data_IF_017095173671
#
_entry.id   IF_017095173671
#
_cell.length_a   1.000
_cell.length_b   1.000
_cell.length_c   1.000
_cell.angle_alpha   90.00
_cell.angle_beta   90.00
_cell.angle_gamma   90.00
#
_symmetry.space_group_name_H-M   'P 1'
#
loop_
_entity.id
_entity.type
_entity.pdbx_description
1 polymer ?
#
# COMPACT_ATOMS: atom_id res chain seq x y z
N UNK A 1 -14.25 12.65 -9.28
CA UNK A 1 -13.07 11.87 -9.11
C UNK A 1 -13.38 10.87 -8.32
N UNK A 2 -12.15 9.41 -8.78
CA UNK A 2 -12.60 8.28 -8.15
C UNK A 2 -11.67 7.84 -6.82
N UNK A 3 -12.53 8.12 -6.10
CA UNK A 3 -11.71 7.92 -4.59
C UNK A 3 -10.61 6.23 -4.75
N UNK A 4 -9.34 6.29 -4.26
CA UNK A 4 -8.82 4.84 -4.36
C UNK A 4 -9.20 4.13 -3.13
N UNK A 5 -9.46 2.97 -3.24
CA UNK A 5 -10.48 1.72 -2.73
C UNK A 5 -9.60 0.37 -2.96
N UNK A 6 -10.04 -0.65 -2.04
CA UNK A 6 -9.35 -1.58 -2.48
C UNK A 6 -10.24 -2.55 -3.91
N UNK A 7 -11.47 -2.03 -3.98
CA UNK A 7 -11.90 -2.35 -5.47
C UNK A 7 -11.70 -1.58 -6.50
N UNK A 8 -10.87 -0.43 -6.01
CA UNK A 8 -10.40 0.18 -7.39
C UNK A 8 -8.78 -0.33 -8.42
N UNK A 9 -8.15 -0.78 -7.65
CA UNK A 9 -7.03 -1.82 -7.72
C UNK A 9 -6.89 -2.13 -8.96
N UNK A 10 -7.45 -2.92 -9.31
CA UNK A 10 -7.98 -4.17 -10.92
C UNK A 10 -7.66 -2.78 -11.50
N UNK A 11 -9.06 -1.82 -11.49
CA UNK A 11 -9.07 -0.86 -12.62
C UNK A 11 -7.69 0.16 -12.28
N UNK A 12 -6.32 0.39 -11.36
CA UNK A 12 -5.41 1.22 -11.49
C UNK A 12 -4.45 0.14 -12.38
N UNK A 13 -3.97 -1.14 -11.52
CA UNK A 13 -3.72 -2.27 -12.59
C UNK A 13 -3.36 -1.89 -14.03
N UNK A 14 -4.58 -2.06 -14.90
CA UNK A 14 -5.15 -1.78 -16.02
C UNK A 14 -4.50 -0.63 -16.91
N UNK A 15 -4.48 0.19 -16.12
CA UNK A 15 -3.93 1.55 -16.46
C UNK A 15 -2.13 2.08 -16.21
N UNK A 16 -1.73 0.68 -15.82
CA UNK A 16 -0.22 0.79 -15.08
C UNK A 16 0.44 1.39 -14.26
N UNK A 17 -0.76 1.18 -13.12
CA UNK A 17 -0.50 1.64 -12.02
C UNK A 17 0.21 0.42 -10.85
N UNK A 18 1.44 0.63 -10.48
CA UNK A 18 1.67 -0.51 -9.58
C UNK A 18 0.98 -0.42 -8.30
N UNK A 19 0.78 -1.37 -8.21
CA UNK A 19 -0.44 -2.08 -6.77
C UNK A 19 0.45 -3.42 -6.06
N UNK A 20 -0.12 -3.15 -4.93
CA UNK A 20 0.67 -4.03 -3.89
C UNK A 20 0.88 -5.68 -4.73
N UNK A 21 1.45 -6.40 -4.73
CA UNK A 21 2.06 -7.57 -5.49
C UNK A 21 1.26 -9.19 -4.51
N UNK A 22 1.16 -8.65 -3.24
CA UNK A 22 0.53 -9.39 -2.47
C UNK A 22 -0.73 -9.55 -2.46
N UNK A 23 -0.85 -10.37 -1.44
CA UNK A 23 -2.89 -10.71 -0.52
C UNK A 23 -2.51 -9.86 0.70
N UNK A 24 -3.50 -8.34 0.27
CA UNK A 24 -3.14 -7.58 1.76
C UNK A 24 -4.44 -8.01 2.67
N UNK A 25 -5.52 -9.27 2.31
CA UNK A 25 -6.00 -9.95 3.09
C UNK A 25 -5.43 -10.93 3.99
N UNK A 26 -4.09 -11.49 3.74
CA UNK A 26 -3.20 -12.52 4.42
C UNK A 26 -2.16 -11.78 5.05
N UNK A 27 -1.99 -9.99 5.30
CA UNK A 27 -0.89 -9.57 5.87
C UNK A 27 -1.42 -9.55 7.54
N UNK A 28 -0.54 -9.94 8.66
CA UNK A 28 -0.81 -9.47 9.47
C UNK A 28 0.31 -8.43 9.88
N UNK A 29 -0.36 -7.67 11.45
CA UNK A 29 0.31 -6.50 11.82
C UNK A 29 1.85 -7.10 12.72
N UNK A 30 2.19 -6.62 12.09
CA UNK A 30 3.87 -6.94 12.70
C UNK A 30 4.88 -5.80 13.41
N UNK A 31 4.29 -4.63 12.77
CA UNK A 31 5.27 -3.10 13.27
C UNK A 31 4.06 -1.90 14.17
N UNK A 32 4.17 -2.09 14.75
CA UNK A 32 3.64 -0.60 15.65
C UNK A 32 4.42 0.83 15.44
N UNK A 33 3.86 1.84 14.73
CA UNK A 33 4.54 2.72 14.49
C UNK A 33 3.93 4.36 14.96
N UNK A 34 4.62 5.10 15.47
CA UNK A 34 4.34 6.32 16.33
C UNK A 34 4.51 7.39 15.49
N UNK A 35 3.56 8.36 14.94
CA UNK A 35 3.79 9.61 14.49
C UNK A 35 4.08 9.19 12.85
N UNK A 36 3.30 8.56 12.17
CA UNK A 36 3.03 7.98 10.63
C UNK A 36 2.77 9.29 9.61
N UNK A 37 3.87 9.83 9.45
CA UNK A 37 3.60 11.21 8.85
C UNK A 37 4.02 11.22 7.50
N UNK A 38 4.26 12.05 6.45
CA UNK A 38 4.96 11.55 5.28
C UNK A 38 5.88 10.90 5.09
N UNK A 39 7.34 11.16 5.72
CA UNK A 39 8.60 10.54 5.54
C UNK A 39 8.55 8.52 6.50
N UNK A 40 7.69 8.66 7.28
CA UNK A 40 7.28 7.53 7.19
C UNK A 40 7.08 6.65 5.91
N UNK A 41 5.69 7.24 5.20
CA UNK A 41 4.58 6.51 4.20
C UNK A 41 6.03 6.41 2.96
N UNK A 42 6.82 7.52 2.95
CA UNK A 42 7.88 7.14 1.64
C UNK A 42 8.94 6.14 1.84
N UNK A 43 9.32 6.02 3.15
CA UNK A 43 10.57 5.67 3.29
C UNK A 43 10.03 4.14 4.03
N UNK A 44 9.89 4.07 5.35
CA UNK A 44 9.75 2.95 6.07
C UNK A 44 8.95 1.81 5.44
N UNK A 45 7.41 2.60 5.20
CA UNK A 45 6.35 1.71 4.76
C UNK A 45 6.49 1.28 3.46
N UNK A 46 7.43 2.42 2.49
CA UNK A 46 7.76 1.09 1.14
C UNK A 46 8.66 0.45 0.83
N UNK A 47 9.31 0.62 2.06
CA UNK A 47 10.51 -0.63 2.45
C UNK A 47 9.87 -1.92 2.64
N UNK A 48 8.86 -1.89 3.15
CA UNK A 48 8.13 -3.29 3.64
C UNK A 48 6.72 -3.91 2.80
N UNK A 49 6.27 -2.51 1.65
CA UNK A 49 5.46 -2.76 0.76
C UNK A 49 6.39 -3.90 -0.22
N UNK A 50 7.55 -3.64 -0.54
CA UNK A 50 8.42 -4.13 -1.55
C UNK A 50 9.08 -5.40 -1.38
N UNK A 51 8.74 -5.70 -0.07
CA UNK A 51 9.51 -7.01 0.59
C UNK A 51 8.99 -8.29 0.33
#
# INVERSE_FOLDING_TARGET
MKTLSSGALSGLRARGVRVPPYDRARIATGVVHFGPGAFHRVHQACFLDDA
#
